data_IF_976634027076
#
_entry.id   IF_976634027076
#
_cell.length_a   1.000
_cell.length_b   1.000
_cell.length_c   1.000
_cell.angle_alpha   90.00
_cell.angle_beta   90.00
_cell.angle_gamma   90.00
#
_symmetry.space_group_name_H-M   'P 1'
#
loop_
_entity.id
_entity.type
_entity.pdbx_description
1 polymer ?
#
# COMPACT_ATOMS: atom_id res chain seq x y z
N UNK A 1 18.92 -24.95 9.10
CA UNK A 1 17.48 -25.29 8.36
C UNK A 1 17.32 -25.25 6.96
N UNK A 2 18.74 -25.63 6.20
CA UNK A 2 18.85 -25.16 5.09
C UNK A 2 17.84 -25.89 3.88
N UNK A 3 16.81 -26.10 3.72
CA UNK A 3 15.42 -26.68 3.03
C UNK A 3 14.23 -25.37 3.90
N UNK A 4 14.30 -24.58 4.84
CA UNK A 4 12.84 -24.15 5.08
C UNK A 4 12.86 -22.91 4.00
N UNK A 5 12.01 -23.08 3.22
CA UNK A 5 11.21 -22.03 2.41
C UNK A 5 10.15 -21.27 2.29
N UNK A 6 9.59 -21.59 3.87
CA UNK A 6 8.11 -20.62 4.05
C UNK A 6 8.79 -20.25 5.98
N UNK A 7 8.81 -19.50 6.29
CA UNK A 7 8.56 -19.61 8.18
C UNK A 7 6.93 -18.07 8.26
N UNK A 8 6.15 -18.41 8.81
CA UNK A 8 5.67 -18.01 9.60
C UNK A 8 5.03 -17.81 10.67
N UNK A 9 5.27 -16.46 11.25
CA UNK A 9 5.84 -16.30 12.57
C UNK A 9 4.64 -15.33 13.11
N UNK A 10 3.15 -15.76 13.61
CA UNK A 10 2.25 -14.53 14.01
C UNK A 10 2.22 -14.76 15.81
N UNK A 11 1.73 -13.71 16.18
CA UNK A 11 1.77 -13.21 17.73
C UNK A 11 3.13 -13.84 18.46
N UNK A 12 4.40 -13.53 18.21
CA UNK A 12 5.47 -13.92 18.31
C UNK A 12 6.38 -12.54 19.10
N UNK A 13 6.80 -12.79 20.06
CA UNK A 13 8.00 -11.55 20.97
C UNK A 13 9.46 -11.64 20.04
N UNK A 14 9.44 -12.28 18.64
CA UNK A 14 10.51 -11.81 18.00
C UNK A 14 11.23 -10.35 18.65
N UNK A 15 12.41 -11.00 19.48
CA UNK A 15 13.59 -9.42 19.34
C UNK A 15 14.22 -9.18 18.16
N UNK A 16 14.68 -10.48 17.83
CA UNK A 16 15.72 -10.51 16.52
C UNK A 16 15.68 -11.16 15.66
N UNK A 17 15.56 -11.35 14.63
CA UNK A 17 15.85 -11.85 13.29
C UNK A 17 17.38 -12.43 12.66
N UNK A 18 18.02 -12.18 13.63
CA UNK A 18 20.17 -12.78 13.31
C UNK A 18 19.62 -14.40 13.04
N UNK A 19 19.19 -15.26 13.55
CA UNK A 19 18.47 -16.65 12.98
C UNK A 19 18.29 -16.90 12.00
N UNK A 20 17.47 -15.75 11.33
CA UNK A 20 16.95 -16.24 9.60
C UNK A 20 18.36 -16.56 8.65
N UNK A 21 19.86 -16.08 8.67
CA UNK A 21 20.66 -16.58 8.44
C UNK A 21 21.31 -17.90 7.89
N UNK A 22 20.63 -18.54 9.08
CA UNK A 22 20.44 -20.20 8.97
C UNK A 22 19.27 -21.04 8.31
N UNK A 23 18.74 -19.78 7.63
CA UNK A 23 17.79 -20.33 6.21
C UNK A 23 17.52 -20.00 5.40
N UNK A 24 19.00 -19.49 4.19
CA UNK A 24 18.84 -19.04 3.14
C UNK A 24 18.29 -19.20 2.45
N UNK A 25 17.64 -20.30 2.32
CA UNK A 25 16.43 -20.81 0.41
C UNK A 25 15.56 -20.30 1.35
N UNK A 26 14.95 -19.28 2.10
CA UNK A 26 14.01 -18.73 2.80
C UNK A 26 13.02 -17.95 1.45
N UNK A 27 12.04 -18.61 0.91
CA UNK A 27 11.55 -18.02 0.17
C UNK A 27 9.93 -16.78 0.42
N UNK A 28 9.69 -17.25 1.71
CA UNK A 28 8.59 -16.33 1.95
C UNK A 28 8.52 -16.39 3.80
N UNK A 29 8.38 -15.04 3.84
CA UNK A 29 8.66 -14.43 5.12
C UNK A 29 7.49 -14.00 5.78
N UNK A 30 6.55 -14.24 6.66
CA UNK A 30 5.51 -13.55 7.67
C UNK A 30 5.94 -13.38 8.83
N UNK A 31 5.73 -12.13 9.78
CA UNK A 31 6.48 -11.38 10.76
C UNK A 31 5.00 -10.66 11.46
N UNK A 32 3.51 -11.51 12.30
CA UNK A 32 2.51 -10.98 12.13
C UNK A 32 2.35 -10.47 14.58
N UNK A 33 2.30 -9.49 14.13
CA UNK A 33 2.51 -8.86 15.58
C UNK A 33 3.80 -9.01 16.00
N UNK A 34 4.36 -8.01 15.34
CA UNK A 34 5.94 -7.76 15.34
C UNK A 34 6.82 -6.48 15.96
N UNK A 35 5.90 -6.29 17.23
CA UNK A 35 5.87 -4.94 17.63
C UNK A 35 7.81 -4.71 17.88
N UNK A 36 8.14 -5.99 18.28
CA UNK A 36 9.69 -5.47 18.67
C UNK A 36 10.90 -5.70 17.33
N UNK A 37 10.50 -5.82 16.47
CA UNK A 37 11.11 -5.83 15.03
C UNK A 37 11.37 -4.13 14.65
N UNK A 38 12.39 -3.76 14.36
CA UNK A 38 12.86 -2.63 14.59
C UNK A 38 13.76 -2.33 13.11
N UNK A 39 14.59 -3.05 12.43
CA UNK A 39 15.26 -3.68 11.70
C UNK A 39 15.31 -4.98 10.91
N UNK A 40 15.42 -4.31 9.27
CA UNK A 40 14.55 -5.24 8.43
C UNK A 40 16.44 -6.24 7.90
N UNK A 41 17.38 -5.52 8.10
CA UNK A 41 18.82 -5.81 7.89
C UNK A 41 19.25 -7.03 7.49
N UNK A 42 18.44 -8.26 8.88
CA UNK A 42 18.73 -9.85 8.54
C UNK A 42 17.68 -9.95 7.73
N UNK A 43 17.04 -9.68 7.19
CA UNK A 43 16.01 -9.97 6.08
C UNK A 43 16.04 -9.54 5.03
N UNK A 44 16.71 -8.56 5.00
CA UNK A 44 17.18 -8.16 3.87
C UNK A 44 18.94 -8.92 3.31
N UNK A 45 19.06 -9.81 3.96
CA UNK A 45 20.22 -10.78 3.46
C UNK A 45 19.79 -12.18 3.24
N UNK A 46 18.73 -12.04 2.58
CA UNK A 46 17.69 -13.28 2.23
C UNK A 46 17.71 -13.04 1.00
N UNK A 47 18.45 -13.75 -0.02
CA UNK A 47 18.55 -13.41 -1.47
C UNK A 47 17.71 -14.25 -2.27
N UNK A 48 17.18 -15.26 -1.92
CA UNK A 48 16.19 -15.98 -2.39
C UNK A 48 14.40 -15.76 -2.00
N UNK A 49 14.62 -14.25 -0.81
CA UNK A 49 13.13 -14.11 -0.16
C UNK A 49 12.07 -13.66 -1.38
N UNK A 50 11.04 -14.13 -1.81
CA UNK A 50 10.15 -13.45 -3.05
C UNK A 50 8.81 -13.15 -2.74
N UNK A 51 8.43 -13.64 -0.70
CA UNK A 51 7.58 -12.44 -0.37
C UNK A 51 7.53 -12.04 0.93
N UNK A 52 7.77 -11.10 1.41
CA UNK A 52 7.65 -10.20 2.52
C UNK A 52 6.42 -9.94 3.07
N UNK A 53 6.08 -10.21 4.34
CA UNK A 53 4.70 -9.37 5.22
C UNK A 53 5.30 -9.18 6.27
N UNK A 54 5.04 -8.00 7.14
CA UNK A 54 5.24 -7.88 8.75
C UNK A 54 3.87 -6.61 8.76
N UNK A 55 3.42 -6.97 9.93
CA UNK A 55 2.23 -6.85 10.34
C UNK A 55 2.68 -6.18 12.13
N UNK A 56 2.49 -4.83 12.37
CA UNK A 56 2.37 -4.17 13.58
C UNK A 56 3.80 -4.43 13.89
N UNK A 57 4.81 -3.68 13.49
CA UNK A 57 6.27 -3.49 13.66
C UNK A 57 6.36 -2.69 14.54
N UNK A 58 7.26 -2.47 14.72
CA UNK A 58 7.66 -1.22 15.95
C UNK A 58 7.53 0.09 15.37
N UNK A 59 7.60 0.97 16.62
CA UNK A 59 7.24 2.76 16.20
C UNK A 59 8.92 2.78 15.30
N UNK A 60 10.11 2.39 16.02
CA UNK A 60 11.36 2.91 15.27
C UNK A 60 11.31 1.48 13.74
N UNK A 61 10.02 1.25 13.38
CA UNK A 61 10.36 0.40 12.06
C UNK A 61 10.50 1.04 10.51
N UNK A 62 12.22 0.61 10.26
CA UNK A 62 12.63 1.55 8.67
C UNK A 62 12.17 1.02 7.97
N UNK A 63 12.34 1.21 6.58
CA UNK A 63 12.26 0.26 5.30
C UNK A 63 13.41 0.29 4.44
N UNK A 64 14.66 0.96 5.05
CA UNK A 64 15.65 1.36 3.78
C UNK A 64 15.90 0.04 3.49
N UNK A 65 16.61 -0.90 4.28
CA UNK A 65 16.69 -2.00 3.70
C UNK A 65 16.00 -2.97 2.41
N UNK A 66 14.73 -2.69 2.71
CA UNK A 66 13.92 -3.33 1.30
C UNK A 66 13.94 -2.68 -0.36
N UNK A 67 14.98 -1.50 -0.01
CA UNK A 67 15.30 -1.10 -1.49
C UNK A 67 16.22 -2.44 -1.93
N UNK A 68 17.20 -3.15 -1.08
CA UNK A 68 18.02 -3.97 -1.40
C UNK A 68 17.23 -5.45 -1.80
N UNK A 69 16.45 -5.46 -1.21
CA UNK A 69 15.47 -7.16 -1.79
C UNK A 69 14.71 -7.24 -2.96
N UNK A 70 15.46 -7.14 -4.08
CA UNK A 70 15.25 -6.91 -5.79
C UNK A 70 14.56 -8.12 -5.93
N UNK A 71 14.55 -9.28 -5.76
CA UNK A 71 13.58 -10.68 -6.02
C UNK A 71 12.58 -10.52 -5.50
N UNK A 72 11.60 -9.51 -4.29
CA UNK A 72 10.47 -9.76 -4.13
C UNK A 72 9.40 -9.40 -5.17
N UNK A 73 8.74 -10.12 -5.22
CA UNK A 73 7.50 -10.17 -5.73
C UNK A 73 6.45 -9.95 -5.27
N UNK A 74 5.92 -10.28 -4.07
CA UNK A 74 4.98 -9.62 -2.71
C UNK A 74 5.59 -9.10 -1.85
N UNK A 75 4.80 -7.97 -1.57
CA UNK A 75 5.17 -7.07 -0.41
C UNK A 75 4.21 -6.53 0.41
N UNK A 76 4.11 -6.67 1.93
CA UNK A 76 2.65 -6.50 2.78
C UNK A 76 3.25 -5.90 3.99
N UNK A 77 3.49 -4.78 3.92
CA UNK A 77 3.68 -3.47 5.35
C UNK A 77 2.13 -3.47 6.27
N UNK A 78 1.85 -3.50 6.82
CA UNK A 78 0.56 -3.51 8.15
C UNK A 78 0.90 -2.61 9.36
N UNK A 79 0.15 -1.91 9.60
CA UNK A 79 0.25 -1.05 11.07
C UNK A 79 -0.81 -1.78 11.42
N UNK A 80 -1.15 -1.73 13.16
CA UNK A 80 -2.15 -1.78 13.61
C UNK A 80 -3.32 -0.85 13.69
N UNK A 81 -4.75 -1.29 13.95
CA UNK A 81 -5.90 -0.54 13.88
C UNK A 81 -5.91 0.47 15.35
N UNK A 82 -4.88 -0.26 16.49
CA UNK A 82 -4.62 1.49 17.59
C UNK A 82 -3.88 2.31 16.73
N UNK A 83 -2.48 1.66 15.82
CA UNK A 83 -1.04 2.32 15.77
C UNK A 83 -1.14 2.04 14.34
N UNK A 84 -0.64 2.86 13.52
CA UNK A 84 -0.01 3.58 12.38
C UNK A 84 1.16 3.16 12.29
N UNK A 85 1.61 2.62 11.55
CA UNK A 85 2.90 2.96 10.60
C UNK A 85 3.78 3.92 10.01
N UNK A 86 4.50 4.86 10.95
CA UNK A 86 4.62 5.85 10.35
C UNK A 86 6.47 5.84 9.55
N UNK A 87 6.26 6.34 8.58
CA UNK A 87 7.24 6.46 7.62
C UNK A 87 8.14 7.45 7.34
N UNK A 88 9.39 7.69 7.09
CA UNK A 88 9.74 9.08 6.22
C UNK A 88 9.14 9.46 4.65
N UNK A 89 9.49 7.92 4.00
CA UNK A 89 8.88 8.49 2.39
C UNK A 89 8.71 6.80 2.29
N UNK A 90 7.71 6.67 1.00
CA UNK A 90 8.25 5.27 0.31
C UNK A 90 9.34 5.30 -0.26
N UNK A 91 10.47 6.27 -0.74
CA UNK A 91 11.60 6.24 -1.31
C UNK A 91 12.01 4.76 -1.35
N UNK A 92 12.37 4.09 -0.36
CA UNK A 92 13.00 2.66 -0.46
C UNK A 92 12.35 1.67 -1.45
N UNK A 93 11.10 2.18 -2.30
CA UNK A 93 10.26 1.14 -2.21
C UNK A 93 10.59 1.18 -3.93
N UNK A 94 11.10 2.58 -4.55
CA UNK A 94 11.38 2.23 -5.81
C UNK A 94 12.12 1.65 -6.39
N UNK A 95 13.07 1.27 -5.80
CA UNK A 95 13.98 -0.31 -6.25
C UNK A 95 13.47 -1.49 -6.97
N UNK A 96 12.21 -1.82 -6.15
CA UNK A 96 11.79 -2.81 -5.72
C UNK A 96 11.05 -3.31 -7.86
N UNK A 97 11.52 -2.79 -8.76
CA UNK A 97 10.81 -2.47 -9.96
C UNK A 97 9.94 -3.87 -10.13
N UNK A 98 10.64 -5.46 -9.82
CA UNK A 98 9.97 -6.47 -10.09
C UNK A 98 8.85 -6.53 -9.59
N UNK A 99 8.31 -5.84 -8.70
CA UNK A 99 6.99 -6.58 -7.72
C UNK A 99 6.06 -6.23 -8.32
N UNK A 100 5.21 -7.26 -7.87
CA UNK A 100 3.84 -7.37 -8.67
C UNK A 100 2.70 -6.97 -7.30
N UNK A 101 2.59 -7.37 -6.10
CA UNK A 101 1.69 -7.80 -4.89
C UNK A 101 2.06 -6.04 -3.94
N UNK A 102 1.66 -5.44 -4.02
CA UNK A 102 1.95 -4.21 -2.88
C UNK A 102 1.34 -4.23 -1.60
N UNK A 103 1.32 -4.00 -0.46
CA UNK A 103 -0.11 -3.88 0.27
C UNK A 103 0.48 -2.68 1.59
N UNK A 104 -0.11 -1.80 1.32
CA UNK A 104 0.31 -0.66 3.01
C UNK A 104 -1.18 -0.41 3.02
N UNK A 105 -1.19 -1.42 4.08
CA UNK A 105 -2.21 -1.23 5.50
C UNK A 105 -1.91 -0.19 6.66
N UNK A 106 -2.50 1.03 6.71
CA UNK A 106 -2.48 1.81 7.73
C UNK A 106 -0.95 2.11 8.10
N UNK A 107 -0.32 2.50 6.32
CA UNK A 107 0.76 3.23 6.04
C UNK A 107 1.34 4.73 5.79
N UNK A 108 1.27 5.37 7.14
CA UNK A 108 1.67 6.56 6.78
C UNK A 108 2.76 7.33 5.98
N UNK A 109 3.16 7.89 5.23
CA UNK A 109 4.61 8.54 5.08
C UNK A 109 4.55 10.83 5.56
N UNK A 110 5.27 10.63 6.29
CA UNK A 110 5.87 12.10 6.37
C UNK A 110 5.89 12.76 5.46
N UNK A 111 6.07 12.22 4.21
CA UNK A 111 6.24 13.50 2.48
C UNK A 111 4.61 13.66 2.41
N UNK A 112 4.03 12.64 2.54
CA UNK A 112 2.41 12.54 2.08
C UNK A 112 2.39 12.37 0.17
N UNK A 113 3.87 11.50 0.09
CA UNK A 113 4.05 11.07 -1.39
C UNK A 113 3.75 9.93 -1.58
N UNK A 114 2.67 9.99 -3.12
CA UNK A 114 2.90 8.85 -3.85
C UNK A 114 3.91 8.65 -4.81
N UNK A 115 4.45 9.56 -5.24
CA UNK A 115 5.51 9.23 -6.26
C UNK A 115 6.74 8.34 -6.41
N UNK A 116 7.10 7.93 -5.20
CA UNK A 116 8.25 6.64 -5.42
C UNK A 116 7.63 5.48 -5.67
N UNK A 117 6.11 4.99 -6.04
CA UNK A 117 5.71 3.93 -6.54
C UNK A 117 5.48 3.76 -7.84
N UNK A 118 5.34 5.15 -8.47
CA UNK A 118 5.13 5.02 -10.08
C UNK A 118 6.61 4.31 -10.86
N UNK A 119 7.75 3.82 -9.74
CA UNK A 119 8.92 3.08 -10.16
C UNK A 119 8.55 1.99 -10.13
N UNK A 120 7.18 0.98 -9.59
CA UNK A 120 7.18 0.02 -9.71
C UNK A 120 6.46 -0.84 -10.37
N UNK A 121 7.12 -0.53 -12.14
CA UNK A 121 6.44 -0.60 -13.50
C UNK A 121 6.05 -2.40 -13.63
N UNK A 122 6.41 -3.02 -12.62
CA UNK A 122 6.09 -4.56 -12.91
C UNK A 122 4.13 -4.58 -11.72
N UNK A 123 3.88 -3.78 -10.85
CA UNK A 123 3.16 -3.69 -10.13
C UNK A 123 1.65 -4.32 -11.22
N UNK A 124 0.84 -5.28 -10.62
CA UNK A 124 -0.20 -5.96 -10.83
C UNK A 124 -1.63 -5.29 -10.16
N UNK A 125 -1.13 -5.04 -8.78
CA UNK A 125 -1.81 -5.12 -7.39
C UNK A 125 -1.27 -4.34 -6.62
N UNK A 126 -2.19 -3.03 -6.18
CA UNK A 126 -1.69 -2.09 -4.98
C UNK A 126 -3.29 -1.69 -4.02
N UNK A 127 -2.57 -2.18 -2.14
CA UNK A 127 -3.66 -1.74 -1.83
C UNK A 127 -2.82 -0.66 -0.67
N UNK A 128 -3.36 0.42 -0.56
CA UNK A 128 -3.06 1.47 -0.13
C UNK A 128 -4.41 2.71 0.59
N UNK A 129 -3.97 2.99 1.52
CA UNK A 129 -5.49 3.65 2.59
C UNK A 129 -5.45 5.10 1.38
N UNK A 130 -6.91 5.65 1.73
CA UNK A 130 -7.33 6.60 0.86
C UNK A 130 -6.93 8.11 2.05
N UNK A 131 -5.34 8.29 2.33
CA UNK A 131 -5.20 9.64 3.02
C UNK A 131 -4.38 10.49 2.10
N UNK A 132 -4.05 10.06 0.91
CA UNK A 132 -3.38 11.22 -0.16
C UNK A 132 -4.05 12.00 -0.28
N UNK A 133 -3.56 13.04 -1.33
CA UNK A 133 -4.40 13.89 -1.65
C UNK A 133 -4.83 13.08 -3.19
N UNK A 134 -6.21 13.80 -3.64
CA UNK A 134 -6.56 13.25 -5.21
C UNK A 134 -5.46 13.31 -6.35
N UNK A 135 -4.62 14.50 -5.68
CA UNK A 135 -3.61 14.83 -7.06
C UNK A 135 -2.52 13.19 -6.82
N UNK A 136 -2.21 13.45 -5.95
CA UNK A 136 -1.28 11.94 -5.44
C UNK A 136 -1.56 10.50 -6.18
N UNK A 137 -3.26 10.55 -5.94
CA UNK A 137 -3.51 9.07 -6.63
C UNK A 137 -3.83 9.44 -8.43
N UNK A 138 -4.26 10.46 -8.73
CA UNK A 138 -4.19 10.88 -10.08
C UNK A 138 -2.62 10.74 -10.38
N UNK A 139 -1.72 11.42 -10.40
CA UNK A 139 -0.60 11.17 -10.83
C UNK A 139 -0.11 9.73 -11.07
N UNK A 140 0.09 8.29 -9.59
CA UNK A 140 -0.04 7.54 -9.90
C UNK A 140 -0.49 6.85 -10.58
N UNK A 141 -2.46 6.99 -11.27
CA UNK A 141 -3.05 6.41 -12.03
C UNK A 141 -2.47 6.50 -13.74
N UNK A 142 -1.80 7.90 -13.71
CA UNK A 142 -1.47 8.06 -14.78
C UNK A 142 -0.04 7.41 -15.12
N UNK A 143 1.29 6.67 -14.33
CA UNK A 143 1.95 6.00 -14.53
C UNK A 143 1.92 4.63 -14.42
N UNK A 144 0.69 4.63 -13.97
CA UNK A 144 0.53 2.60 -13.76
C UNK A 144 -1.31 2.41 -14.19
N UNK A 145 -1.23 2.73 -15.22
CA UNK A 145 -2.65 2.93 -15.62
C UNK A 145 -3.83 1.34 -15.67
N UNK A 146 -2.66 -0.04 -15.43
CA UNK A 146 -3.14 -0.71 -15.34
C UNK A 146 -3.31 -1.72 -13.87
N UNK A 147 -3.10 -1.36 -13.03
CA UNK A 147 -2.72 -1.40 -11.81
C UNK A 147 -4.08 -1.78 -10.97
N UNK A 148 -4.68 -2.70 -10.59
CA UNK A 148 -5.51 -3.17 -9.73
C UNK A 148 -5.23 -2.51 -8.23
N UNK A 149 -6.25 -1.09 -8.54
CA UNK A 149 -6.14 -0.11 -7.13
C UNK A 149 -7.34 0.45 -6.59
N UNK A 150 -8.49 0.60 -5.72
CA UNK A 150 -9.68 1.09 -6.00
C UNK A 150 -9.29 2.60 -6.26
N UNK A 151 -8.27 3.14 -5.55
CA UNK A 151 -7.41 4.49 -5.75
C UNK A 151 -7.23 5.16 -6.70
N UNK A 152 -7.05 4.62 -7.87
CA UNK A 152 -6.56 4.61 -8.94
C UNK A 152 -7.60 4.99 -9.83
N UNK A 153 -8.86 5.02 -9.72
CA UNK A 153 -10.17 5.01 -9.86
C UNK A 153 -11.05 6.74 -9.60
N UNK A 154 -11.18 7.34 -10.47
CA UNK A 154 -11.80 8.42 -9.94
C UNK A 154 -12.75 8.19 -8.83
N UNK A 155 -13.62 7.52 -8.78
CA UNK A 155 -14.35 6.55 -7.27
C UNK A 155 -14.43 4.99 -7.33
N UNK A 156 -15.29 4.68 -6.12
CA UNK A 156 -15.20 3.52 -5.94
C UNK A 156 -16.53 3.36 -5.76
N UNK A 157 -16.93 2.24 -6.13
CA UNK A 157 -18.66 1.41 -6.23
C UNK A 157 -18.55 0.63 -4.84
N UNK A 158 -19.48 0.95 -3.73
CA UNK A 158 -19.74 -0.13 -2.56
C UNK A 158 -20.84 -0.63 -2.53
N UNK A 159 -20.91 -1.79 -4.01
CA UNK A 159 -22.04 -2.31 -3.50
C UNK A 159 -22.47 -3.08 -2.01
N UNK A 160 -23.99 -2.81 -1.96
CA UNK A 160 -24.66 -3.28 -0.77
C UNK A 160 -23.81 -2.66 0.22
N UNK A 161 -23.72 -0.96 0.30
CA UNK A 161 -23.48 -0.60 1.44
C UNK A 161 -24.49 -0.59 2.74
N UNK A 162 -23.76 -1.08 3.74
CA UNK A 162 -24.49 -0.88 5.40
C UNK A 162 -24.66 0.22 5.61
N UNK A 163 -24.87 1.44 5.03
CA UNK A 163 -25.26 2.66 4.96
C UNK A 163 -26.01 3.14 3.79
N UNK A 164 -27.26 2.65 3.65
CA UNK A 164 -28.22 3.03 2.75
C UNK A 164 -28.32 4.92 2.48
N UNK A 165 -28.42 5.11 1.31
CA UNK A 165 -28.67 6.11 1.51
C UNK A 165 -30.16 6.58 2.04
N UNK A 166 -30.31 7.51 3.39
CA UNK A 166 -31.39 8.33 4.35
C UNK A 166 -32.35 8.95 3.12
N UNK A 167 -31.51 9.96 2.36
CA UNK A 167 -32.87 10.34 1.65
C UNK A 167 -33.66 9.70 0.46
N UNK A 168 -32.60 8.83 -0.32
CA UNK A 168 -33.54 7.94 -1.12
C UNK A 168 -33.55 6.65 -1.72
N UNK A 169 -32.75 6.04 -0.35
CA UNK A 169 -33.20 4.76 -0.07
C UNK A 169 -32.56 3.69 -0.63
N UNK A 170 -31.47 4.48 -1.74
CA UNK A 170 -30.32 3.75 -2.89
C UNK A 170 -29.37 3.18 -1.39
N UNK A 171 -29.40 1.10 -2.37
CA UNK A 171 -28.34 0.33 -1.14
C UNK A 171 -26.86 0.67 -1.35
N UNK A 172 -26.54 1.36 -2.28
CA UNK A 172 -24.96 1.33 -2.77
C UNK A 172 -24.57 2.55 -2.40
N UNK A 173 -23.49 2.73 -2.72
CA UNK A 173 -22.60 4.17 -1.97
C UNK A 173 -20.79 4.06 -2.91
N UNK A 174 -20.61 5.48 -2.98
CA UNK A 174 -19.36 6.08 -4.14
C UNK A 174 -18.35 6.76 -3.08
N UNK A 175 -17.23 5.66 -2.60
CA UNK A 175 -15.99 6.94 -2.25
C UNK A 175 -14.74 7.51 -3.59
N UNK A 176 -14.44 8.25 -2.98
CA UNK A 176 -13.80 9.41 -3.77
C UNK A 176 -12.04 9.15 -3.13
N UNK A 177 -11.54 8.78 -4.16
CA UNK A 177 -10.18 9.05 -3.90
C UNK A 177 -9.46 10.93 -3.67
N UNK A 178 -8.84 10.68 -2.22
CA UNK A 178 -8.35 11.45 -1.46
C UNK A 178 -8.61 11.74 0.11
N UNK A 179 -7.49 12.25 0.64
CA UNK A 179 -7.91 12.61 2.13
C UNK A 179 -9.11 13.13 2.54
N UNK A 180 -9.96 12.93 3.13
CA UNK A 180 -10.98 13.16 3.64
C UNK A 180 -11.93 13.09 2.61
N UNK A 181 -12.55 12.11 2.07
CA UNK A 181 -12.97 11.94 1.19
C UNK A 181 -14.77 11.17 1.95
N UNK A 182 -15.39 11.61 1.35
CA UNK A 182 -16.87 11.03 2.10
C UNK A 182 -17.59 9.87 1.38
N UNK A 183 -18.36 9.47 1.64
CA UNK A 183 -19.74 7.96 1.23
C UNK A 183 -20.38 9.31 0.63
N UNK A 184 -20.62 9.55 -1.22
CA UNK A 184 -21.55 10.15 -1.47
C UNK A 184 -22.61 9.07 -2.07
N UNK A 185 -23.87 9.72 -1.74
CA UNK A 185 -24.94 8.99 -2.70
C UNK A 185 -25.17 9.41 -4.59
N UNK A 186 -25.04 7.76 -5.34
CA UNK A 186 -25.04 8.04 -6.62
C UNK A 186 -26.42 9.25 -7.03
N UNK A 187 -27.37 9.38 -6.39
CA UNK A 187 -28.24 10.18 -6.68
C UNK A 187 -28.75 11.16 -6.50
N UNK A 188 -28.25 11.57 -5.04
CA UNK A 188 -28.32 12.50 -4.12
C UNK A 188 -27.49 13.56 -4.23
N UNK A 189 -25.90 12.91 -3.83
CA UNK A 189 -24.91 13.81 -4.34
C UNK A 189 -24.58 13.81 -5.66
N UNK A 190 -25.17 13.76 -6.75
CA UNK A 190 -24.38 13.80 -8.35
C UNK A 190 -23.69 14.63 -8.40
N UNK A 191 -23.85 15.89 -8.34
CA UNK A 191 -23.16 17.05 -8.17
C UNK A 191 -21.87 16.80 -7.48
N UNK A 192 -21.78 16.70 -6.63
CA UNK A 192 -20.54 16.60 -6.13
C UNK A 192 -19.97 15.33 -6.39
N UNK A 193 -19.92 13.86 -6.26
CA UNK A 193 -19.97 12.88 -7.56
C UNK A 193 -19.03 13.59 -8.95
N UNK A 194 -19.44 14.19 -10.14
CA UNK A 194 -19.56 14.82 -11.03
C UNK A 194 -17.89 15.88 -10.79
N UNK A 195 -18.21 16.61 -9.62
CA UNK A 195 -17.08 17.44 -8.95
C UNK A 195 -15.89 17.02 -8.93
N UNK A 196 -16.17 15.48 -8.55
CA UNK A 196 -14.79 14.60 -7.87
C UNK A 196 -14.57 14.06 -8.77
N UNK A 197 -14.98 13.43 -9.86
CA UNK A 197 -14.39 12.82 -11.11
C UNK A 197 -13.85 13.83 -11.93
N UNK A 198 -14.26 15.26 -12.18
CA UNK A 198 -13.96 15.99 -13.47
C UNK A 198 -12.48 16.33 -12.16
N UNK A 199 -12.27 16.75 -11.06
CA UNK A 199 -11.26 17.19 -10.06
C UNK A 199 -9.63 15.90 -10.53
N UNK A 200 -9.94 14.42 -10.41
CA UNK A 200 -9.40 13.74 -10.75
C UNK A 200 -9.03 13.51 -12.25
N UNK A 201 -9.72 13.38 -13.24
CA UNK A 201 -9.47 13.12 -14.45
C UNK A 201 -8.73 14.70 -15.15
N UNK A 202 -8.97 15.93 -14.26
CA UNK A 202 -8.14 16.89 -14.74
C UNK A 202 -6.82 16.81 -14.34
N UNK A 203 -6.44 16.24 -13.15
CA UNK A 203 -5.37 16.47 -12.32
C UNK A 203 -4.85 14.88 -12.90
N UNK A 204 -5.28 14.03 -13.27
CA UNK A 204 -4.87 12.88 -13.84
C UNK A 204 -4.13 13.37 -15.70
N UNK A 205 -4.62 14.24 -16.32
CA UNK A 205 -4.52 14.86 -17.26
C UNK A 205 -3.11 15.98 -17.38
N UNK A 206 -3.28 16.17 -16.25
CA UNK A 206 -1.95 17.10 -15.82
C UNK A 206 -0.69 16.64 -15.71
N UNK A 207 -0.55 15.62 -15.01
CA UNK A 207 0.36 14.80 -14.87
C UNK A 207 0.58 14.04 -15.86
N UNK A 208 -0.07 13.60 -16.84
CA UNK A 208 0.32 12.74 -17.86
C UNK A 208 1.29 14.15 -18.40
N UNK A 209 0.50 15.62 -19.03
CA UNK A 209 1.62 16.59 -19.72
C UNK A 209 2.64 16.84 -19.27
N UNK A 210 2.76 16.91 -17.34
CA UNK A 210 4.15 17.19 -17.28
C UNK A 210 4.70 15.98 -17.65
N UNK A 211 4.69 14.62 -18.09
CA UNK A 211 5.63 13.76 -17.89
C UNK A 211 6.00 13.66 -19.19
N UNK A 212 5.84 14.65 -20.25
CA UNK A 212 6.54 14.47 -21.83
C UNK A 212 7.20 15.79 -21.49
#
# INVERSE_FOLDING_TARGET
MPGLEGLYLKWNVVESLQSLRLAPQLRYLYLGASSRVESLEHVASLKELEWFQVESPSKAFEIEALGKMARLVGLGLTGSESKKLELQSFAPLSELRGLKWLHLGAVHVRDASLVPLAQLTSLEWLGVGNYFSVEEFARLSAHLPGVICDWLSPYVRYHRSMFPCRTCGVNWRVGTPGKGSKLLCPTCDTQKLAESIVRFNEAKSAAIRGAI
#
